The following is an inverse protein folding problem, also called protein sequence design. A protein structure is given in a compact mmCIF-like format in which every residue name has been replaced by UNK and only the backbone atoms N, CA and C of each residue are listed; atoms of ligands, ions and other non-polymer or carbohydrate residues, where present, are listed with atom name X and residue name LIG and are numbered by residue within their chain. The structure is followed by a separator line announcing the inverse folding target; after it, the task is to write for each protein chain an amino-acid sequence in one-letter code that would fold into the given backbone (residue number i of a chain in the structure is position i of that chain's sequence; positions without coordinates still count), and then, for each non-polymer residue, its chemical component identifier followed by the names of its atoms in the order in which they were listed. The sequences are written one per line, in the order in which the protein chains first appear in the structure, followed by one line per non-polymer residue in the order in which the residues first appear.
data_IF_642284329996
#
_entry.id   IF_642284329996
#
_cell.length_a   1.000
_cell.length_b   1.000
_cell.length_c   1.000
_cell.angle_alpha   90.00
_cell.angle_beta   90.00
_cell.angle_gamma   90.00
#
_symmetry.space_group_name_H-M   'P 1'
#
loop_
_entity.id
_entity.type
_entity.pdbx_description
1 polymer ?
#
# COMPACT_ATOMS: atom_id res chain seq x y z
N UNK A 1 26.19 46.64 -1.24
CA UNK A 1 25.72 45.46 -1.63
C UNK A 1 26.27 44.05 -0.76
N UNK A 2 26.53 44.51 0.56
CA UNK A 2 26.81 43.19 1.87
C UNK A 2 25.74 42.78 2.27
N UNK A 3 24.34 43.32 2.69
CA UNK A 3 23.84 42.67 3.14
C UNK A 3 22.03 42.41 2.11
N UNK A 4 22.43 42.02 1.45
CA UNK A 4 21.65 41.06 0.78
C UNK A 4 22.17 39.62 0.75
N UNK A 5 23.17 39.59 0.77
CA UNK A 5 23.64 38.08 1.36
C UNK A 5 23.58 37.24 2.18
N UNK A 6 22.89 38.31 3.04
CA UNK A 6 22.70 37.43 4.33
C UNK A 6 21.17 37.35 4.43
N UNK A 7 20.53 37.59 4.03
CA UNK A 7 18.99 37.45 3.64
C UNK A 7 18.47 35.83 3.09
N UNK A 8 19.54 35.85 2.03
CA UNK A 8 19.30 34.99 0.99
C UNK A 8 19.65 33.08 2.01
N UNK A 9 20.27 33.14 3.06
CA UNK A 9 21.06 31.70 3.50
C UNK A 9 20.01 31.52 4.93
N UNK A 10 18.75 32.86 5.18
CA UNK A 10 18.14 32.19 6.11
C UNK A 10 16.71 31.03 5.98
N UNK A 11 16.21 31.40 4.21
CA UNK A 11 15.23 30.91 3.88
C UNK A 11 15.68 29.62 3.55
N UNK A 12 16.91 28.95 3.46
CA UNK A 12 16.99 27.75 2.51
C UNK A 12 17.12 26.73 4.07
N UNK A 13 17.08 27.03 5.13
CA UNK A 13 16.96 26.50 6.04
C UNK A 13 15.98 26.01 6.50
N UNK A 14 15.24 26.15 6.26
CA UNK A 14 13.27 25.63 6.35
C UNK A 14 12.99 24.44 5.89
N UNK A 15 13.08 24.06 5.09
CA UNK A 15 13.06 23.03 4.06
C UNK A 15 13.16 21.82 3.94
N UNK A 16 13.93 21.11 5.23
CA UNK A 16 14.26 20.41 5.67
C UNK A 16 13.75 19.40 6.90
N UNK A 17 12.49 19.33 6.77
CA UNK A 17 12.23 18.51 7.67
C UNK A 17 11.01 17.85 7.08
N UNK A 18 10.53 16.43 6.48
CA UNK A 18 9.49 15.83 6.24
C UNK A 18 9.13 16.00 7.75
N UNK A 19 8.47 16.01 7.79
CA UNK A 19 7.52 15.79 9.22
C UNK A 19 6.91 14.38 8.79
N UNK A 20 7.73 13.33 8.38
CA UNK A 20 7.26 12.25 9.14
C UNK A 20 6.89 12.41 10.16
N UNK A 21 5.67 12.01 10.35
CA UNK A 21 4.78 12.34 12.04
C UNK A 21 5.41 11.78 12.94
N UNK A 22 6.31 11.80 13.52
CA UNK A 22 7.16 11.11 14.37
C UNK A 22 6.15 11.04 15.65
N UNK A 23 4.94 9.92 16.36
CA UNK A 23 4.11 9.92 16.85
C UNK A 23 5.34 10.22 18.42
N UNK A 24 4.77 11.15 19.30
CA UNK A 24 5.49 11.95 20.03
C UNK A 24 6.09 10.64 20.64
N UNK A 25 6.87 10.54 21.33
CA UNK A 25 7.65 9.22 22.87
C UNK A 25 6.73 9.11 24.02
N UNK A 26 6.93 7.67 24.05
CA UNK A 26 6.31 6.99 25.15
C UNK A 26 6.61 8.15 26.28
N UNK A 27 5.30 8.61 27.24
CA UNK A 27 5.85 9.38 28.11
C UNK A 27 5.79 7.82 29.73
N UNK A 28 6.51 8.24 29.75
CA UNK A 28 6.42 6.88 31.64
C UNK A 28 5.93 7.70 32.59
N UNK A 29 4.81 7.37 32.99
CA UNK A 29 4.27 8.20 34.57
C UNK A 29 2.31 8.12 34.16
N UNK A 30 1.72 7.96 35.33
CA UNK A 30 -0.04 8.19 35.72
C UNK A 30 -0.14 9.87 35.96
N UNK A 31 0.42 10.94 35.75
CA UNK A 31 -0.05 12.33 35.72
C UNK A 31 -1.03 12.40 34.77
N UNK A 32 -1.84 13.49 35.00
CA UNK A 32 -3.13 13.94 34.24
C UNK A 32 -2.19 14.39 32.47
N UNK A 33 -1.33 14.90 32.75
CA UNK A 33 -0.07 15.68 31.67
C UNK A 33 0.34 13.90 30.87
N UNK A 34 0.94 13.08 31.55
CA UNK A 34 1.44 11.83 30.98
C UNK A 34 0.16 11.19 30.56
N UNK A 35 -0.76 11.15 30.97
CA UNK A 35 -1.69 10.44 30.16
C UNK A 35 -2.41 11.06 28.85
N UNK A 36 -2.47 12.15 29.01
CA UNK A 36 -2.84 13.52 27.84
C UNK A 36 -1.92 13.04 26.68
N UNK A 37 -0.35 13.41 26.96
CA UNK A 37 0.68 12.99 25.94
C UNK A 37 0.63 11.52 25.61
N UNK A 38 0.38 10.39 26.26
CA UNK A 38 0.14 9.25 25.59
C UNK A 38 -1.43 8.94 24.88
N UNK A 39 -1.99 9.49 24.91
CA UNK A 39 -3.43 9.43 24.74
C UNK A 39 -3.46 10.20 22.94
N UNK A 40 -2.90 10.94 22.71
CA UNK A 40 -2.32 11.97 21.77
C UNK A 40 -1.34 11.06 21.09
N UNK A 41 -0.57 10.44 21.43
CA UNK A 41 0.33 9.40 20.44
C UNK A 41 -0.69 8.58 19.88
N UNK A 42 -1.33 7.58 20.58
CA UNK A 42 -1.71 6.35 20.52
C UNK A 42 -3.03 7.13 19.43
N UNK A 43 -3.31 8.25 19.00
CA UNK A 43 -4.16 9.00 17.70
C UNK A 43 -3.33 8.78 16.63
N UNK A 44 -2.11 9.72 17.06
CA UNK A 44 -1.11 9.75 15.93
C UNK A 44 -1.18 8.10 15.01
N UNK A 45 -0.66 7.45 15.87
CA UNK A 45 -0.10 5.94 15.34
C UNK A 45 -1.42 5.38 15.00
N UNK A 46 -2.86 5.36 15.30
CA UNK A 46 -3.67 4.89 14.93
C UNK A 46 -4.11 5.71 13.56
N UNK A 47 -3.51 6.80 13.61
CA UNK A 47 -3.90 7.58 11.82
C UNK A 47 -2.57 6.71 10.85
N UNK A 48 -1.05 6.76 11.39
CA UNK A 48 -0.65 5.92 10.52
C UNK A 48 -1.14 4.46 10.02
N UNK A 49 -1.75 4.12 10.61
CA UNK A 49 -2.10 2.83 10.69
C UNK A 49 -3.10 2.47 10.14
N UNK A 50 -3.82 3.40 9.83
CA UNK A 50 -5.07 4.11 8.82
C UNK A 50 -4.79 4.52 7.55
N UNK A 51 -3.63 4.93 7.45
CA UNK A 51 -3.12 5.28 6.25
C UNK A 51 -2.48 3.90 5.61
N UNK A 52 -1.82 3.30 6.07
CA UNK A 52 -1.12 2.14 5.79
C UNK A 52 -2.04 0.87 5.29
N UNK A 53 -3.06 1.22 6.51
CA UNK A 53 -4.01 -0.01 5.73
C UNK A 53 -4.96 0.02 4.29
N UNK A 54 -5.16 1.29 4.04
CA UNK A 54 -5.80 1.62 2.70
C UNK A 54 -5.07 1.83 1.33
N UNK A 55 -3.83 2.08 1.72
CA UNK A 55 -2.81 1.27 0.40
C UNK A 55 -2.87 -0.17 0.80
N UNK A 56 -2.93 -0.85 1.63
CA UNK A 56 -2.93 -2.11 1.63
C UNK A 56 -4.06 -2.86 0.89
N UNK A 57 -4.98 -2.10 1.17
CA UNK A 57 -6.42 -2.21 0.87
C UNK A 57 -6.38 -1.86 -0.73
N UNK A 58 -6.12 -1.23 -1.33
CA UNK A 58 -5.85 -1.09 -3.12
C UNK A 58 -4.98 -1.63 -3.39
N UNK A 59 -4.22 -2.03 -2.95
CA UNK A 59 -2.69 -3.11 -3.69
C UNK A 59 -3.24 -4.34 -3.75
N UNK A 60 -4.46 -5.04 -2.66
CA UNK A 60 -5.18 -6.66 -2.92
C UNK A 60 -6.58 -6.26 -3.98
N UNK A 61 -6.56 -5.34 -3.68
CA UNK A 61 -8.06 -4.87 -5.10
C UNK A 61 -7.17 -5.03 -6.86
N UNK A 62 -6.43 -4.30 -7.06
CA UNK A 62 -5.29 -4.48 -8.13
C UNK A 62 -4.64 -5.93 -8.05
N UNK A 63 -4.33 -6.39 -7.34
CA UNK A 63 -3.68 -7.93 -7.60
C UNK A 63 -5.07 -8.90 -7.84
N UNK A 64 -6.42 -8.47 -7.03
CA UNK A 64 -7.78 -9.63 -7.77
C UNK A 64 -7.89 -9.16 -9.47
N UNK A 65 -7.84 -7.96 -9.74
CA UNK A 65 -8.35 -7.69 -10.47
C UNK A 65 -7.42 -8.18 -11.81
N UNK A 66 -5.67 -7.91 -11.33
CA UNK A 66 -5.02 -8.71 -12.20
C UNK A 66 -5.10 -10.26 -12.17
N UNK A 67 -5.19 -10.84 -11.33
CA UNK A 67 -5.52 -12.18 -11.51
C UNK A 67 -6.72 -12.55 -12.31
N UNK A 68 -7.72 -12.17 -12.45
CA UNK A 68 -8.90 -12.04 -13.28
C UNK A 68 -8.29 -11.78 -14.43
N UNK A 69 -7.75 -10.81 -15.02
CA UNK A 69 -7.31 -10.34 -16.15
C UNK A 69 -6.31 -11.65 -16.62
N UNK A 70 -5.34 -12.29 -15.97
CA UNK A 70 -4.51 -13.16 -16.27
C UNK A 70 -5.00 -14.40 -16.61
N UNK A 71 -6.82 -14.80 -16.02
CA UNK A 71 -7.60 -15.96 -16.11
C UNK A 71 -8.21 -15.74 -17.01
N UNK A 72 -9.05 -14.74 -17.68
CA UNK A 72 -9.47 -14.28 -18.83
C UNK A 72 -8.44 -14.40 -19.89
N UNK A 73 -7.34 -13.89 -20.12
CA UNK A 73 -6.33 -13.98 -21.24
C UNK A 73 -5.88 -15.17 -21.58
N UNK A 74 -5.56 -16.18 -20.25
CA UNK A 74 -5.43 -18.13 -20.15
C UNK A 74 -6.37 -18.22 -21.11
N UNK A 75 -7.68 -18.10 -20.77
CA UNK A 75 -9.15 -18.49 -21.02
C UNK A 75 -9.05 -18.36 -22.73
N UNK A 76 -9.03 -17.09 -23.46
CA UNK A 76 -9.04 -17.07 -24.67
C UNK A 76 -7.81 -17.37 -25.28
N UNK A 77 -6.26 -17.71 -24.85
CA UNK A 77 -5.53 -18.29 -25.69
C UNK A 77 -5.59 -20.13 -25.70
N UNK A 78 -6.56 -19.82 -24.83
CA UNK A 78 -6.81 -21.76 -24.69
C UNK A 78 -7.74 -22.06 -25.56
N UNK A 79 -9.32 -21.05 -25.56
CA UNK A 79 -10.27 -20.78 -26.65
C UNK A 79 -9.71 -21.04 -28.00
N UNK A 80 -8.33 -20.45 -28.21
CA UNK A 80 -8.12 -20.17 -29.47
C UNK A 80 -6.86 -21.26 -29.84
N UNK A 81 -6.45 -22.10 -29.29
CA UNK A 81 -5.76 -23.23 -29.68
C UNK A 81 -6.88 -24.04 -30.66
N UNK A 82 -5.64 -24.12 -31.84
CA UNK A 82 -6.57 -25.19 -32.81
C UNK A 82 -6.57 -26.25 -31.97
N UNK A 83 -8.10 -27.09 -31.96
CA UNK A 83 -8.45 -27.94 -31.22
C UNK A 83 -7.95 -29.61 -31.98
N UNK A 84 -6.93 -29.80 -31.79
CA UNK A 84 -7.26 -31.55 -32.41
C UNK A 84 -8.03 -32.13 -32.59
N UNK A 85 -8.00 -32.50 -33.90
CA UNK A 85 -9.46 -33.06 -34.60
C UNK A 85 -9.40 -34.62 -33.30
N UNK A 86 -10.63 -34.56 -32.51
CA UNK A 86 -10.94 -35.94 -31.82
C UNK A 86 -11.42 -36.89 -32.32
N UNK A 87 -10.16 -37.82 -32.85
CA UNK A 87 -10.47 -39.22 -33.10
C UNK A 87 -11.24 -39.90 -32.21
N UNK A 88 -12.43 -39.88 -32.62
CA UNK A 88 -12.88 -40.47 -31.39
C UNK A 88 -12.64 -42.36 -31.05
N UNK A 89 -11.81 -42.26 -30.50
CA UNK A 89 -11.54 -44.01 -29.99
C UNK A 89 -13.05 -44.19 -29.20
N UNK A 90 -13.84 -44.95 -29.88
CA UNK A 90 -15.53 -45.00 -29.23
C UNK A 90 -15.03 -45.90 -27.67
N UNK A 91 -15.18 -45.63 -26.62
CA UNK A 91 -14.82 -46.35 -25.69
C UNK A 91 -15.64 -48.20 -25.74
N UNK A 92 -14.52 -49.00 -25.91
CA UNK A 92 -15.32 -50.66 -25.77
C UNK A 92 -16.41 -50.90 -24.99
N UNK A 93 -17.31 -51.52 -25.94
CA UNK A 93 -18.85 -51.99 -25.54
C UNK A 93 -18.03 -53.44 -24.99
N UNK A 94 -18.49 -52.91 -23.34
CA UNK A 94 -17.90 -54.59 -22.39
C UNK A 94 -19.62 -55.16 -22.98
N UNK A 95 -18.84 -57.12 -22.48
CA UNK A 95 -20.09 -57.69 -23.26
C UNK A 95 -20.71 -57.85 -22.05
#
# INVERSE_FOLDING_TARGET
MKDAAKLGTIIAGLIAAPAMAACPPPMAGDTAAEIRANSERLICLQNELATSMEQRRLQMQLDAINNRLRDLDLQRRLDSLPQQPTNMVQPPICP
#
